data_IF_002384422504
#
_entry.id   IF_002384422504
#
_cell.length_a   1.000
_cell.length_b   1.000
_cell.length_c   1.000
_cell.angle_alpha   90.00
_cell.angle_beta   90.00
_cell.angle_gamma   90.00
#
_symmetry.space_group_name_H-M   'P 1'
#
loop_
_entity.id
_entity.type
_entity.pdbx_description
1 polymer ?
#
# COMPACT_ATOMS: atom_id res chain seq x y z
N UNK A 1 19.66 0.33 12.03
CA UNK A 1 19.29 0.25 11.66
C UNK A 1 18.76 -0.05 11.92
N UNK A 2 18.42 0.03 11.56
CA UNK A 2 17.66 -0.59 11.42
C UNK A 2 17.05 -0.52 11.38
N UNK A 3 16.66 -0.40 11.06
CA UNK A 3 15.88 -0.85 11.08
C UNK A 3 15.03 -0.99 10.44
N UNK A 4 14.83 -0.66 10.08
CA UNK A 4 14.37 -0.84 10.02
C UNK A 4 13.96 -1.78 9.53
N UNK A 5 13.97 -2.12 9.82
CA UNK A 5 13.41 -3.08 9.72
C UNK A 5 12.77 -3.41 9.83
N UNK A 6 12.40 -3.81 9.63
CA UNK A 6 11.51 -4.33 10.26
C UNK A 6 10.71 -4.01 10.19
N UNK A 7 10.62 -3.39 9.64
CA UNK A 7 9.26 -3.54 9.64
C UNK A 7 8.65 -4.01 8.20
N UNK A 8 9.22 -5.27 8.11
CA UNK A 8 8.57 -5.33 7.34
C UNK A 8 7.49 -6.28 7.38
N UNK A 9 7.26 -6.38 8.67
CA UNK A 9 6.11 -7.21 8.85
C UNK A 9 5.03 -5.97 8.40
N UNK A 10 3.43 -6.49 7.58
CA UNK A 10 3.21 -5.57 7.32
C UNK A 10 2.04 -5.35 8.44
N UNK A 11 1.97 -4.34 9.09
CA UNK A 11 1.65 -3.68 10.21
C UNK A 11 -0.24 -3.16 9.48
N UNK A 12 -0.72 -3.46 8.31
CA UNK A 12 -1.96 -3.23 7.95
C UNK A 12 -2.78 -4.01 8.51
N UNK A 13 -4.33 -3.79 8.71
CA UNK A 13 -5.24 -4.13 9.76
C UNK A 13 -6.15 -4.51 8.01
N UNK A 14 -6.64 -5.20 7.68
CA UNK A 14 -7.58 -5.48 6.61
C UNK A 14 -8.99 -4.86 7.39
N UNK A 15 -9.84 -4.06 7.11
CA UNK A 15 -11.20 -4.05 7.58
C UNK A 15 -12.07 -3.94 6.64
N UNK A 16 -13.31 -4.52 7.06
CA UNK A 16 -14.29 -4.03 6.22
C UNK A 16 -15.20 -3.10 6.24
N UNK A 17 -16.10 -2.58 5.46
CA UNK A 17 -16.70 -1.17 5.16
C UNK A 17 -17.10 -1.02 6.94
N UNK A 18 -17.91 -1.96 7.22
CA UNK A 18 -18.51 -1.81 9.07
C UNK A 18 -17.29 -1.83 9.96
N UNK A 19 -16.02 -1.90 9.26
CA UNK A 19 -15.10 -1.53 10.86
C UNK A 19 -14.68 -3.06 10.88
N UNK A 20 -15.18 -4.11 10.68
CA UNK A 20 -14.84 -5.43 11.31
C UNK A 20 -13.83 -5.88 10.35
N UNK A 21 -12.49 -6.56 11.13
CA UNK A 21 -11.35 -6.78 10.40
C UNK A 21 -11.65 -8.27 9.81
N UNK A 22 -11.04 -8.67 8.41
CA UNK A 22 -11.08 -9.46 7.56
C UNK A 22 -10.37 -10.16 8.45
N UNK A 23 -10.59 -11.43 8.08
CA UNK A 23 -10.32 -12.15 8.96
C UNK A 23 -9.72 -14.00 8.23
N UNK A 24 -10.57 -14.01 6.85
CA UNK A 24 -9.81 -14.93 6.09
C UNK A 24 -8.60 -14.99 5.83
N UNK A 25 -7.84 -16.01 6.00
CA UNK A 25 -6.32 -15.94 5.97
C UNK A 25 -6.15 -16.04 4.30
N UNK A 26 -7.00 -16.81 3.38
CA UNK A 26 -6.94 -16.27 2.09
C UNK A 26 -6.62 -14.84 1.42
N UNK A 27 -7.93 -14.64 2.08
CA UNK A 27 -8.11 -12.86 1.71
C UNK A 27 -6.64 -12.23 2.24
N UNK A 28 -6.19 -12.29 3.12
CA UNK A 28 -5.18 -11.45 3.70
C UNK A 28 -3.89 -11.97 3.22
N UNK A 29 -3.60 -13.04 2.79
CA UNK A 29 -2.77 -12.97 2.33
C UNK A 29 -2.57 -12.37 1.10
N UNK A 30 -3.62 -12.61 -0.06
CA UNK A 30 -3.67 -11.86 -1.23
C UNK A 30 -3.54 -10.17 -1.49
N UNK A 31 -4.09 -9.92 0.25
CA UNK A 31 -3.59 -8.05 0.25
C UNK A 31 -2.25 -8.08 0.66
N UNK A 32 -1.78 -8.73 1.46
CA UNK A 32 -0.62 -8.43 1.95
C UNK A 32 0.60 -8.72 0.88
N UNK A 33 0.55 -9.77 -0.19
CA UNK A 33 1.37 -10.01 -1.19
C UNK A 33 1.18 -8.86 -1.98
N UNK A 34 0.03 -8.57 -2.39
CA UNK A 34 -0.04 -7.02 -3.13
C UNK A 34 -0.02 -5.95 -2.73
N UNK A 35 0.31 -6.07 -1.56
CA UNK A 35 0.81 -4.49 -0.55
C UNK A 35 1.84 -4.53 -0.47
N UNK A 36 2.92 -5.64 -0.30
CA UNK A 36 4.18 -5.88 -0.41
C UNK A 36 4.82 -5.36 -1.55
N UNK A 37 4.27 -6.00 -2.78
CA UNK A 37 4.61 -5.66 -4.04
C UNK A 37 4.63 -4.11 -4.46
N UNK A 38 3.00 -3.63 -4.10
CA UNK A 38 3.24 -2.14 -4.22
C UNK A 38 4.23 -1.28 -3.27
N UNK A 39 4.64 -1.90 -2.07
CA UNK A 39 5.50 -0.91 -1.63
C UNK A 39 7.02 -1.00 -2.21
N UNK A 40 7.13 -2.16 -2.64
CA UNK A 40 8.69 -2.48 -3.29
C UNK A 40 8.92 -1.26 -4.88
N UNK A 41 7.80 -1.24 -5.40
CA UNK A 41 8.03 -0.52 -6.51
C UNK A 41 7.50 1.14 -6.50
N UNK A 42 7.00 1.17 -5.28
CA UNK A 42 6.90 2.55 -4.73
C UNK A 42 8.03 3.15 -4.17
N UNK A 43 9.06 2.25 -3.62
CA UNK A 43 10.15 2.66 -2.65
C UNK A 43 11.02 2.61 -4.42
N UNK A 44 11.48 1.66 -5.31
CA UNK A 44 12.33 1.90 -6.29
C UNK A 44 12.19 3.28 -6.92
N UNK A 45 10.57 3.61 -7.27
CA UNK A 45 10.39 5.22 -8.39
C UNK A 45 10.87 5.91 -6.72
N UNK A 46 10.81 5.80 -5.66
CA UNK A 46 11.53 7.05 -4.94
C UNK A 46 12.53 6.88 -5.02
N UNK A 47 13.41 5.98 -4.84
CA UNK A 47 15.01 5.77 -4.83
C UNK A 47 15.51 6.40 -6.42
N UNK A 48 14.76 5.74 -7.50
CA UNK A 48 15.12 6.49 -8.74
C UNK A 48 14.90 8.17 -8.96
N UNK A 49 14.18 8.28 -8.93
CA UNK A 49 14.02 9.80 -8.51
C UNK A 49 14.55 10.47 -8.10
N UNK A 50 15.26 10.44 -6.79
CA UNK A 50 16.25 10.65 -5.94
C UNK A 50 17.25 10.88 -6.68
N UNK A 51 18.14 9.90 -7.04
CA UNK A 51 19.04 9.36 -8.01
C UNK A 51 19.17 9.95 -9.61
N UNK A 52 18.29 10.43 -9.73
CA UNK A 52 17.75 11.36 -10.88
C UNK A 52 17.48 12.97 -10.84
N UNK A 53 18.02 13.47 -9.42
CA UNK A 53 17.55 14.88 -9.03
C UNK A 53 16.17 15.23 -9.04
N UNK A 54 15.36 14.13 -8.35
CA UNK A 54 14.41 14.99 -8.29
C UNK A 54 14.32 15.00 -6.59
N UNK A 55 12.87 15.70 -6.20
CA UNK A 55 13.44 16.25 -4.56
C UNK A 55 12.20 15.11 -4.23
N UNK A 56 12.23 14.71 -3.00
CA UNK A 56 12.06 13.40 -1.86
C UNK A 56 10.26 14.23 -2.06
N UNK A 57 10.05 15.88 -1.61
CA UNK A 57 8.94 16.20 -1.23
C UNK A 57 7.84 16.15 -2.58
N UNK A 58 8.81 16.41 -3.67
CA UNK A 58 7.87 16.77 -5.17
C UNK A 58 7.57 15.36 -5.27
N UNK A 59 8.03 13.94 -5.15
CA UNK A 59 7.78 12.80 -5.44
C UNK A 59 6.65 12.21 -4.75
N UNK A 60 6.70 12.64 -3.48
CA UNK A 60 5.98 12.13 -2.46
C UNK A 60 4.58 12.93 -3.07
N UNK A 61 4.60 13.89 -3.40
CA UNK A 61 3.01 14.80 -4.01
C UNK A 61 2.99 13.87 -5.36
N UNK A 62 3.74 13.61 -5.96
CA UNK A 62 3.45 12.85 -7.39
C UNK A 62 2.51 11.60 -6.81
N UNK A 63 3.27 11.32 -6.18
CA UNK A 63 2.66 9.72 -5.23
C UNK A 63 1.12 10.15 -4.59
N UNK A 64 1.08 10.53 -3.68
CA UNK A 64 -0.63 10.90 -3.38
C UNK A 64 -1.10 11.46 -4.96
N UNK A 65 -0.84 12.16 -5.57
CA UNK A 65 -2.11 12.26 -6.90
C UNK A 65 -2.15 11.16 -7.45
N UNK A 66 -1.25 9.92 -7.53
CA UNK A 66 -1.30 8.78 -8.33
C UNK A 66 -2.56 8.11 -7.08
N UNK A 67 -2.75 7.98 -6.29
CA UNK A 67 -3.27 7.35 -5.33
C UNK A 67 -4.61 8.45 -5.04
N UNK A 68 -4.71 9.11 -5.20
CA UNK A 68 -5.80 10.44 -5.15
C UNK A 68 -6.76 10.03 -6.68
N UNK A 69 -5.97 9.42 -7.62
CA UNK A 69 -6.53 9.33 -8.86
C UNK A 69 -7.48 7.93 -8.97
N UNK A 70 -6.75 6.84 -8.35
CA UNK A 70 -7.02 5.50 -8.57
C UNK A 70 -9.03 5.31 -8.26
N UNK A 71 -9.64 4.67 -8.60
CA UNK A 71 -10.83 4.44 -8.69
C UNK A 71 -11.42 3.09 -8.68
N UNK A 72 -12.10 2.94 -7.81
CA UNK A 72 -12.60 1.37 -7.73
C UNK A 72 -13.44 0.85 -8.87
N UNK A 73 -13.37 -0.37 -9.31
CA UNK A 73 -13.67 -0.36 -10.74
C UNK A 73 -15.15 -1.26 -10.49
N UNK A 74 -14.88 -2.04 -8.70
CA UNK A 74 -15.83 -2.83 -8.24
C UNK A 74 -16.49 -2.18 -7.03
N UNK A 75 -17.90 -2.90 -6.67
CA UNK A 75 -18.27 -2.20 -5.71
C UNK A 75 -18.40 -2.71 -4.16
N UNK A 76 -18.06 -2.30 -3.08
CA UNK A 76 -17.70 -2.55 -1.70
C UNK A 76 -18.67 -3.06 -1.46
N UNK A 77 -18.40 -4.43 -0.80
CA UNK A 77 -19.07 -5.52 -0.46
C UNK A 77 -19.27 -5.59 1.43
N UNK A 78 -20.64 -5.19 1.70
CA UNK A 78 -20.40 -5.25 3.38
C UNK A 78 -21.26 -6.05 3.79
N UNK A 79 -21.61 -7.36 3.07
CA UNK A 79 -22.10 -8.59 3.93
C UNK A 79 -21.26 -9.79 4.03
N UNK A 80 -19.37 -9.38 4.17
CA UNK A 80 -18.99 -10.14 4.86
C UNK A 80 -18.61 -11.06 3.79
N UNK A 81 -19.34 -11.84 2.38
CA UNK A 81 -19.16 -13.01 2.07
C UNK A 81 -17.83 -12.87 1.56
#
# INVERSE_FOLDING_TARGET
MSAKKSSKKTPVTWREPDGSVVSCYEKVKVLNENYTEVQALLQDLLDDALVLGCSEAQVRQALQHLLDGLQATVAERTDGA
#
